data_IF_718206560029
#
_entry.id   IF_718206560029
#
_cell.length_a   1.000
_cell.length_b   1.000
_cell.length_c   1.000
_cell.angle_alpha   90.00
_cell.angle_beta   90.00
_cell.angle_gamma   90.00
#
_symmetry.space_group_name_H-M   'P 1'
#
loop_
_entity.id
_entity.type
_entity.pdbx_description
1 polymer ?
#
# COMPACT_ATOMS: atom_id res chain seq x y z
N UNK A 1 -15.94 39.05 -42.11
CA UNK A 1 -14.75 38.83 -41.98
C UNK A 1 -14.25 38.86 -40.10
N UNK A 2 -14.69 40.31 -39.76
CA UNK A 2 -13.74 40.00 -38.75
C UNK A 2 -14.49 39.72 -37.62
N UNK A 3 -15.84 38.81 -37.73
CA UNK A 3 -16.73 38.20 -36.26
C UNK A 3 -16.34 36.79 -36.54
N UNK A 4 -15.75 36.05 -37.65
CA UNK A 4 -15.25 35.23 -37.85
C UNK A 4 -13.86 34.64 -36.95
N UNK A 5 -13.20 35.44 -37.36
CA UNK A 5 -11.56 35.83 -36.40
C UNK A 5 -11.90 35.32 -35.64
N UNK A 6 -12.75 36.42 -34.71
CA UNK A 6 -12.65 36.52 -33.46
C UNK A 6 -13.24 35.36 -32.44
N UNK A 7 -14.12 34.30 -33.53
CA UNK A 7 -14.65 32.87 -32.74
C UNK A 7 -13.49 32.06 -32.93
N UNK A 8 -13.00 31.90 -34.06
CA UNK A 8 -11.45 31.13 -34.43
C UNK A 8 -10.57 31.25 -32.91
N UNK A 9 -10.51 32.53 -32.55
CA UNK A 9 -9.63 32.86 -31.50
C UNK A 9 -9.85 32.42 -29.83
N UNK A 10 -11.19 32.31 -30.08
CA UNK A 10 -11.85 31.93 -28.45
C UNK A 10 -11.73 30.21 -28.50
N UNK A 11 -12.46 29.95 -29.90
CA UNK A 11 -12.00 28.24 -30.00
C UNK A 11 -10.61 27.71 -29.59
N UNK A 12 -9.57 28.58 -30.30
CA UNK A 12 -8.05 28.00 -30.07
C UNK A 12 -7.60 28.06 -28.65
N UNK A 13 -7.89 29.25 -27.97
CA UNK A 13 -8.24 29.50 -26.55
C UNK A 13 -8.22 28.86 -25.71
N UNK A 14 -9.44 27.85 -26.12
CA UNK A 14 -10.17 26.89 -25.46
C UNK A 14 -8.90 25.32 -25.25
N UNK A 15 -8.43 25.15 -26.33
CA UNK A 15 -7.69 24.17 -26.78
C UNK A 15 -6.66 24.18 -25.80
N UNK A 16 -5.80 25.01 -25.35
CA UNK A 16 -4.56 25.36 -24.45
C UNK A 16 -4.39 24.86 -23.02
N UNK A 17 -5.42 24.67 -22.27
CA UNK A 17 -5.20 25.00 -20.92
C UNK A 17 -5.88 23.57 -20.82
N UNK A 18 -5.09 22.15 -20.69
CA UNK A 18 -5.01 21.21 -20.21
C UNK A 18 -3.23 21.62 -19.24
N UNK A 19 -3.13 22.41 -18.19
CA UNK A 19 -2.65 21.78 -17.10
C UNK A 19 -2.16 20.17 -17.07
N UNK A 20 -1.65 19.77 -17.21
CA UNK A 20 -1.06 18.30 -16.40
C UNK A 20 -1.41 18.53 -14.90
N UNK A 21 -2.40 18.01 -14.61
CA UNK A 21 -2.25 18.50 -12.90
C UNK A 21 -0.72 17.73 -12.12
N UNK A 22 -0.09 18.64 -10.98
CA UNK A 22 1.09 17.98 -10.89
C UNK A 22 0.71 16.96 -10.27
N UNK A 23 1.91 15.79 -10.27
CA UNK A 23 1.98 14.73 -9.82
C UNK A 23 3.25 15.16 -8.23
N UNK A 24 2.10 14.81 -7.40
CA UNK A 24 3.24 14.75 -5.64
C UNK A 24 3.82 13.56 -5.32
N UNK A 25 5.04 13.55 -4.86
CA UNK A 25 5.01 12.33 -3.99
C UNK A 25 4.72 12.89 -2.50
N UNK A 26 4.10 11.95 -1.94
CA UNK A 26 4.28 11.49 -0.45
C UNK A 26 4.42 9.73 0.32
N UNK A 27 4.60 10.20 1.37
CA UNK A 27 5.35 8.94 2.41
C UNK A 27 4.31 8.84 3.58
N UNK A 28 3.75 7.69 4.32
CA UNK A 28 3.15 7.45 5.15
C UNK A 28 4.11 6.77 6.01
N UNK A 29 4.56 7.13 7.49
CA UNK A 29 5.34 6.58 8.12
C UNK A 29 4.26 5.81 9.17
N UNK A 30 3.99 4.54 9.73
CA UNK A 30 3.30 4.02 10.14
C UNK A 30 4.08 3.31 11.53
N UNK A 31 3.68 3.42 12.82
CA UNK A 31 4.96 3.32 13.70
C UNK A 31 6.27 4.55 13.83
N UNK A 32 7.13 4.46 14.51
CA UNK A 32 8.26 5.64 14.53
C UNK A 32 9.80 4.83 13.33
N UNK A 33 8.87 4.69 12.04
CA UNK A 33 10.34 4.11 11.50
C UNK A 33 11.24 5.08 11.35
N UNK A 34 11.86 6.03 11.58
CA UNK A 34 12.71 6.37 11.68
C UNK A 34 13.52 6.57 12.69
N UNK A 35 12.64 6.15 13.80
CA UNK A 35 14.13 6.16 15.14
C UNK A 35 13.04 4.98 15.59
N UNK A 36 12.47 3.85 15.02
CA UNK A 36 12.31 2.19 15.41
C UNK A 36 13.64 1.87 16.64
N UNK A 37 12.74 1.45 18.00
CA UNK A 37 13.67 1.24 19.16
C UNK A 37 13.27 0.30 19.75
N UNK A 38 11.79 -0.69 18.99
CA UNK A 38 11.10 -1.64 20.07
C UNK A 38 11.17 -3.03 19.04
N UNK A 39 11.52 -3.80 19.12
CA UNK A 39 11.95 -5.08 18.21
C UNK A 39 10.70 -5.41 18.81
N UNK A 40 10.34 -7.13 17.88
CA UNK A 40 9.20 -7.72 18.59
C UNK A 40 9.85 -8.65 19.24
N UNK A 41 9.19 -9.32 20.58
CA UNK A 41 9.75 -10.20 21.43
C UNK A 41 8.77 -11.15 21.95
N UNK A 42 8.30 -11.82 20.78
CA UNK A 42 7.10 -12.79 21.49
C UNK A 42 7.33 -14.24 20.74
N UNK A 43 6.03 -14.90 20.65
CA UNK A 43 6.44 -16.37 19.45
C UNK A 43 6.93 -15.90 17.94
N UNK A 44 7.77 -16.68 17.28
CA UNK A 44 7.74 -16.84 15.95
C UNK A 44 6.89 -16.93 15.04
N UNK A 45 5.73 -17.53 15.89
CA UNK A 45 4.52 -17.35 14.56
C UNK A 45 3.62 -15.90 14.88
N UNK A 46 4.30 -15.18 15.38
CA UNK A 46 3.68 -13.92 15.80
C UNK A 46 4.33 -12.51 15.24
N UNK A 47 5.37 -12.91 14.10
CA UNK A 47 6.55 -11.97 13.70
C UNK A 47 5.91 -11.49 12.40
N UNK A 48 5.89 -9.88 12.22
CA UNK A 48 5.47 -9.67 10.60
C UNK A 48 6.39 -8.66 10.21
N UNK A 49 6.91 -8.68 8.89
CA UNK A 49 6.20 -9.49 7.60
C UNK A 49 6.50 -10.42 7.22
N UNK A 50 7.72 -10.87 7.95
CA UNK A 50 8.39 -12.38 7.80
C UNK A 50 8.98 -12.56 9.06
N UNK A 51 9.24 -14.05 9.88
CA UNK A 51 10.11 -14.99 10.15
C UNK A 51 10.93 -15.19 9.72
N UNK A 52 12.81 -14.71 9.19
CA UNK A 52 13.75 -15.79 8.43
C UNK A 52 14.21 -17.17 9.30
N UNK A 53 13.62 -17.14 10.23
CA UNK A 53 14.10 -18.66 11.07
C UNK A 53 13.39 -20.14 10.62
N UNK A 54 12.07 -19.71 10.02
CA UNK A 54 11.07 -20.51 8.79
C UNK A 54 11.27 -20.33 7.40
N UNK A 55 11.58 -22.01 6.77
CA UNK A 55 11.56 -21.51 5.32
C UNK A 55 10.29 -21.10 5.01
N UNK A 56 9.24 -20.92 5.24
CA UNK A 56 7.95 -20.35 4.77
C UNK A 56 7.18 -20.19 5.24
N UNK A 57 7.32 -18.44 5.23
CA UNK A 57 6.18 -17.03 5.89
C UNK A 57 5.51 -16.46 4.88
N UNK A 58 3.81 -16.35 5.48
CA UNK A 58 3.20 -15.70 4.65
C UNK A 58 2.44 -15.12 5.96
N UNK A 59 2.46 -13.58 5.62
CA UNK A 59 1.82 -12.12 6.01
C UNK A 59 1.01 -11.18 5.81
N UNK A 60 0.00 -11.27 6.45
CA UNK A 60 -1.25 -10.33 5.69
C UNK A 60 -1.47 -9.16 7.19
N UNK A 61 -0.94 -7.60 6.46
CA UNK A 61 -1.25 -6.72 7.28
C UNK A 61 -2.22 -5.78 6.67
N UNK A 62 -3.10 -5.39 7.53
CA UNK A 62 -4.47 -4.63 7.25
C UNK A 62 -3.93 -2.91 7.84
N UNK A 63 -3.93 -2.09 6.71
CA UNK A 63 -3.85 -1.20 6.88
C UNK A 63 -5.14 -0.14 6.80
N UNK A 64 -5.65 0.54 7.95
CA UNK A 64 -6.80 0.79 7.98
C UNK A 64 -6.70 2.22 7.53
N UNK A 65 -8.29 2.72 7.15
CA UNK A 65 -8.08 4.11 6.73
C UNK A 65 -7.73 5.48 7.98
N UNK A 66 -8.07 5.17 8.93
CA UNK A 66 -7.08 6.05 10.13
C UNK A 66 -5.69 6.04 9.96
N UNK A 67 -4.87 4.93 9.47
CA UNK A 67 -3.31 4.89 9.20
C UNK A 67 -2.97 5.24 7.95
N UNK A 68 -3.77 5.17 7.23
CA UNK A 68 -3.81 5.78 5.98
C UNK A 68 -4.47 7.34 5.53
N UNK A 69 -4.81 8.40 7.29
CA UNK A 69 -5.36 9.50 6.87
C UNK A 69 -4.71 10.74 6.04
N UNK A 70 -2.72 10.47 5.75
CA UNK A 70 -2.79 11.32 5.22
C UNK A 70 -2.86 11.50 3.36
N UNK A 71 -3.39 10.20 3.18
CA UNK A 71 -4.18 10.06 1.95
C UNK A 71 -5.35 10.76 1.38
N UNK A 72 -6.05 11.17 2.56
CA UNK A 72 -7.49 11.52 2.43
C UNK A 72 -7.45 12.91 1.42
N UNK A 73 -8.67 13.49 0.84
CA UNK A 73 -8.77 14.51 0.14
C UNK A 73 -7.53 14.71 -1.35
N UNK A 74 -7.19 13.89 -1.54
CA UNK A 74 -5.91 13.41 -2.63
C UNK A 74 -6.68 12.53 -3.82
N UNK A 75 -6.44 12.93 -4.91
CA UNK A 75 -6.43 12.06 -6.35
C UNK A 75 -5.43 11.51 -6.43
N UNK A 76 -6.06 10.54 -6.93
CA UNK A 76 -5.21 9.67 -8.34
C UNK A 76 -4.05 9.30 -7.44
N UNK A 77 -4.66 8.54 -6.08
CA UNK A 77 -3.17 8.01 -5.07
C UNK A 77 -2.84 6.37 -5.65
N UNK A 78 -1.12 6.60 -5.94
CA UNK A 78 -0.87 5.71 -6.00
C UNK A 78 0.53 4.52 -5.46
N UNK A 79 0.25 3.83 -4.94
CA UNK A 79 1.49 3.22 -3.99
C UNK A 79 2.61 2.97 -4.78
N UNK A 80 3.58 3.15 -4.25
CA UNK A 80 4.71 2.80 -4.99
C UNK A 80 5.69 1.78 -4.53
N UNK A 81 5.56 1.88 -2.74
CA UNK A 81 6.87 0.51 -2.61
C UNK A 81 6.05 0.79 -0.99
N UNK A 82 6.57 -0.24 -0.27
CA UNK A 82 6.55 -0.46 0.87
C UNK A 82 7.87 -0.17 1.51
N UNK A 83 8.35 -0.23 2.67
CA UNK A 83 9.64 -0.40 3.42
C UNK A 83 9.29 -0.93 4.67
N UNK A 84 9.72 -2.00 5.41
CA UNK A 84 10.11 -2.92 6.91
C UNK A 84 11.16 -2.12 7.04
N UNK A 85 11.64 -2.09 8.61
CA UNK A 85 12.81 -2.19 9.10
C UNK A 85 12.79 -3.14 10.23
N UNK A 86 14.06 -4.31 10.20
CA UNK A 86 14.43 -5.12 11.37
C UNK A 86 15.85 -4.86 12.29
N UNK A 87 15.96 -5.63 12.65
CA UNK A 87 17.14 -5.46 13.43
C UNK A 87 18.31 -6.96 13.33
N UNK A 88 19.29 -6.71 12.66
CA UNK A 88 20.14 -7.57 11.87
C UNK A 88 20.67 -8.43 13.23
N UNK A 89 20.63 -9.44 13.83
CA UNK A 89 21.37 -10.37 14.72
C UNK A 89 21.64 -11.63 14.45
N UNK A 90 21.72 -11.77 12.64
CA UNK A 90 22.17 -13.10 12.47
C UNK A 90 23.67 -12.83 11.60
N UNK A 91 24.32 -13.98 11.27
CA UNK A 91 25.69 -14.17 10.83
C UNK A 91 25.20 -14.97 9.35
N UNK A 92 24.33 -15.45 9.45
CA UNK A 92 24.19 -16.16 7.86
C UNK A 92 23.39 -15.15 6.69
N UNK A 93 23.70 -15.78 5.28
CA UNK A 93 22.71 -14.75 4.40
C UNK A 93 21.68 -15.40 4.04
N UNK A 94 20.69 -14.80 3.99
CA UNK A 94 18.95 -14.82 3.48
C UNK A 94 18.71 -14.95 2.00
N UNK A 95 18.54 -15.81 1.90
CA UNK A 95 17.43 -16.14 0.15
C UNK A 95 16.91 -16.60 0.15
N UNK A 96 15.30 -15.41 -0.12
CA UNK A 96 13.65 -15.86 -0.10
C UNK A 96 13.35 -15.75 -1.65
N UNK A 97 12.15 -16.04 -2.12
CA UNK A 97 11.76 -15.38 -3.01
C UNK A 97 10.66 -14.80 -2.56
N UNK A 98 10.13 -13.76 -2.41
CA UNK A 98 9.26 -12.92 -2.10
C UNK A 98 8.36 -12.58 -3.32
N UNK A 99 6.86 -12.52 -2.83
CA UNK A 99 5.40 -11.99 -3.23
C UNK A 99 4.81 -11.32 -2.52
N UNK A 100 4.57 -10.32 -3.07
CA UNK A 100 3.63 -9.10 -2.78
C UNK A 100 2.45 -9.21 -3.46
N UNK A 101 1.63 -9.38 -3.01
CA UNK A 101 -0.23 -9.03 -3.28
C UNK A 101 -1.06 -7.62 -2.33
N UNK A 102 -1.38 -7.03 -3.34
CA UNK A 102 -2.13 -5.61 -2.51
C UNK A 102 -3.30 -5.41 -2.88
N UNK A 103 -4.46 -5.73 -1.98
CA UNK A 103 -5.92 -4.93 -2.49
C UNK A 103 -6.38 -3.94 -1.77
N UNK A 104 -7.47 -3.55 -2.12
CA UNK A 104 -8.17 -2.52 -1.28
C UNK A 104 -9.56 -3.37 -0.72
N UNK A 105 -9.86 -3.42 0.50
CA UNK A 105 -11.12 -4.18 1.58
C UNK A 105 -11.73 -2.47 2.05
N UNK A 106 -12.86 -2.32 2.03
CA UNK A 106 -13.81 -1.85 3.56
C UNK A 106 -13.74 -2.51 4.48
N UNK A 107 -12.71 -3.69 5.28
CA UNK A 107 -13.28 -3.98 6.71
C UNK A 107 -11.75 -3.17 6.99
N UNK A 108 -12.10 -3.19 8.02
CA UNK A 108 -11.29 -2.47 9.75
C UNK A 108 -10.57 -4.01 10.14
N UNK A 109 -10.95 -5.05 10.13
CA UNK A 109 -10.36 -5.81 10.81
C UNK A 109 -10.27 -7.50 10.51
N UNK A 110 -9.69 -8.34 10.78
CA UNK A 110 -9.62 -9.74 10.69
C UNK A 110 -10.99 -10.33 10.40
N UNK A 111 -11.45 -11.04 10.02
CA UNK A 111 -13.06 -11.51 10.21
C UNK A 111 -13.21 -13.22 11.08
N UNK A 112 -13.99 -12.98 12.27
CA UNK A 112 -13.77 -14.32 12.83
C UNK A 112 -15.17 -14.80 12.52
N UNK A 113 -14.59 -16.29 12.07
CA UNK A 113 -15.55 -17.65 12.07
C UNK A 113 -16.78 -17.79 13.32
N UNK A 114 -17.87 -18.73 13.16
CA UNK A 114 -18.88 -19.06 14.27
C UNK A 114 -18.03 -19.93 15.29
N UNK A 115 -16.28 -20.71 15.12
CA UNK A 115 -15.83 -20.80 16.40
C UNK A 115 -14.52 -20.06 17.12
N UNK A 116 -15.13 -18.52 16.77
CA UNK A 116 -13.92 -17.96 17.48
C UNK A 116 -12.83 -17.59 16.53
N UNK A 117 -12.03 -18.67 15.40
CA UNK A 117 -11.28 -18.38 14.43
C UNK A 117 -10.99 -17.44 13.97
N UNK A 118 -9.99 -16.48 13.95
CA UNK A 118 -9.75 -15.37 13.07
C UNK A 118 -9.37 -15.83 11.20
N UNK A 119 -9.97 -15.31 10.59
CA UNK A 119 -9.86 -16.08 9.09
C UNK A 119 -8.69 -15.02 8.23
N UNK A 120 -8.11 -15.09 7.56
CA UNK A 120 -6.79 -14.92 6.35
C UNK A 120 -8.25 -14.32 5.22
N UNK A 121 -8.03 -13.42 4.87
CA UNK A 121 -8.52 -12.76 3.39
C UNK A 121 -8.27 -13.66 2.33
N UNK A 122 -8.87 -13.65 1.70
CA UNK A 122 -8.93 -14.24 0.15
C UNK A 122 -8.24 -12.93 -0.44
N UNK A 123 -7.27 -13.49 -1.56
CA UNK A 123 -6.45 -12.64 -2.16
C UNK A 123 -6.14 -13.40 -3.57
N UNK A 124 -6.21 -12.16 -4.89
CA UNK A 124 -5.50 -13.19 -6.25
C UNK A 124 -4.17 -13.38 -6.21
N UNK A 125 -3.80 -15.02 -6.51
CA UNK A 125 -2.48 -15.30 -6.51
C UNK A 125 -1.87 -15.06 -7.43
N UNK A 126 -2.86 -14.70 -9.04
CA UNK A 126 -2.28 -14.41 -10.00
C UNK A 126 -1.99 -13.13 -10.27
N UNK A 127 -1.70 -12.05 -9.65
CA UNK A 127 -1.89 -10.99 -9.52
C UNK A 127 -1.27 -10.25 -8.45
N UNK A 128 0.63 -10.33 -8.43
CA UNK A 128 1.58 -9.88 -7.77
C UNK A 128 2.08 -8.98 -7.50
N UNK A 129 1.81 -7.42 -7.06
CA UNK A 129 2.09 -6.57 -7.26
C UNK A 129 3.80 -6.52 -7.14
N UNK A 130 4.61 -7.35 -6.35
CA UNK A 130 5.64 -7.85 -6.55
C UNK A 130 6.61 -9.42 -6.40
N UNK A 131 7.32 -9.50 -7.09
CA UNK A 131 7.97 -10.74 -7.22
C UNK A 131 8.97 -10.91 -7.86
N UNK A 132 10.34 -11.28 -6.63
CA UNK A 132 11.78 -10.92 -7.10
C UNK A 132 12.63 -12.07 -5.92
N UNK A 133 13.44 -12.48 -6.23
CA UNK A 133 14.51 -12.94 -5.45
C UNK A 133 14.65 -11.68 -4.45
N UNK A 134 14.63 -12.28 -3.38
CA UNK A 134 15.45 -11.34 -1.91
C UNK A 134 16.33 -11.96 -1.55
N UNK A 135 17.55 -11.42 -1.60
CA UNK A 135 19.22 -12.01 -1.32
C UNK A 135 19.76 -10.85 0.02
N UNK A 136 20.11 -10.93 0.44
CA UNK A 136 21.09 -10.24 1.60
C UNK A 136 22.02 -10.84 2.86
N UNK A 137 22.79 -10.30 2.70
CA UNK A 137 23.74 -10.91 4.14
C UNK A 137 23.61 -9.81 5.40
N UNK A 138 23.14 -11.18 6.11
CA UNK A 138 23.09 -10.49 7.71
C UNK A 138 24.24 -10.59 8.41
N UNK A 139 25.27 -11.00 7.80
CA UNK A 139 26.88 -10.78 8.21
C UNK A 139 26.96 -9.53 8.13
N UNK A 140 27.00 -8.73 6.72
CA UNK A 140 27.56 -7.78 6.72
C UNK A 140 26.75 -6.60 7.48
N UNK A 141 25.96 -6.75 7.99
CA UNK A 141 25.13 -5.64 8.48
C UNK A 141 24.66 -6.28 9.82
N UNK A 142 25.74 -6.88 10.38
CA UNK A 142 24.87 -7.44 12.20
C UNK A 142 25.71 -6.30 13.18
N UNK A 143 24.44 -6.66 13.95
CA UNK A 143 24.14 -5.13 14.99
C UNK A 143 23.67 -3.82 14.49
N UNK A 144 23.32 -4.02 13.23
CA UNK A 144 23.15 -2.64 12.31
C UNK A 144 21.00 -2.62 12.03
N UNK A 145 20.68 -1.46 11.95
CA UNK A 145 19.25 -1.30 11.28
C UNK A 145 19.25 -2.06 10.18
N UNK A 146 18.82 -2.46 9.10
CA UNK A 146 18.03 -3.52 7.94
C UNK A 146 16.93 -2.67 7.45
N UNK A 147 17.07 -2.21 6.42
CA UNK A 147 15.95 -1.94 5.57
C UNK A 147 15.43 -2.62 4.37
N UNK A 148 14.34 -3.30 4.85
CA UNK A 148 13.95 -4.21 3.50
C UNK A 148 12.78 -2.99 2.48
N UNK A 149 13.33 -3.38 1.86
CA UNK A 149 12.17 -2.58 0.59
C UNK A 149 11.76 -3.06 -0.68
N UNK A 150 10.64 -2.77 -0.52
CA UNK A 150 9.36 -3.62 -1.45
C UNK A 150 8.96 -2.82 -2.70
N UNK A 151 9.75 -2.39 -3.63
CA UNK A 151 9.40 -1.64 -4.68
C UNK A 151 7.96 -2.31 -5.34
N UNK A 152 7.32 -0.84 -5.82
CA UNK A 152 5.70 -1.73 -6.73
C UNK A 152 6.45 -1.38 -8.17
N UNK A 153 5.74 -2.32 -8.85
CA UNK A 153 6.47 -2.08 -10.40
C UNK A 153 5.89 -0.57 -10.67
N UNK A 154 6.52 -0.03 -11.39
CA UNK A 154 6.54 1.20 -11.99
C UNK A 154 5.60 1.41 -13.17
N UNK A 155 5.53 0.21 -13.73
CA UNK A 155 4.52 0.09 -15.06
C UNK A 155 3.30 0.12 -14.45
N UNK A 156 3.19 -0.60 -13.31
CA UNK A 156 1.94 -1.15 -12.81
C UNK A 156 1.81 -0.87 -11.52
N UNK A 157 2.01 0.97 -10.97
CA UNK A 157 1.36 1.05 -9.66
C UNK A 157 0.09 0.77 -8.82
N UNK A 158 0.22 0.47 -8.20
CA UNK A 158 -1.48 0.29 -7.26
C UNK A 158 -1.72 1.38 -6.82
N UNK A 159 -2.94 1.28 -7.95
CA UNK A 159 -4.27 2.69 -7.42
C UNK A 159 -4.66 2.36 -6.42
N UNK A 160 -4.71 3.31 -5.54
CA UNK A 160 -5.00 3.45 -4.10
C UNK A 160 -6.72 4.64 -4.21
N UNK A 161 -7.76 3.88 -3.49
CA UNK A 161 -8.73 4.86 -3.24
C UNK A 161 -9.22 5.18 -1.31
N UNK A 162 -8.53 6.15 -1.77
CA UNK A 162 -8.35 7.31 -0.03
C UNK A 162 -9.94 6.98 0.54
N UNK A 163 -9.75 6.67 2.16
CA UNK A 163 -10.90 5.80 3.04
C UNK A 163 -11.38 4.46 3.03
N UNK A 164 -10.34 3.66 2.07
CA UNK A 164 -10.26 2.28 2.20
C UNK A 164 -9.35 2.00 3.33
N UNK A 165 -9.38 0.75 3.32
CA UNK A 165 -8.07 -0.29 4.05
C UNK A 165 -7.51 -0.92 2.92
N UNK A 166 -6.02 -0.89 2.84
CA UNK A 166 -4.94 -1.74 2.30
C UNK A 166 -4.66 -2.60 3.15
N UNK A 167 -4.53 -4.06 2.16
CA UNK A 167 -4.90 -5.19 2.52
C UNK A 167 -3.77 -5.48 1.66
N UNK A 168 -2.14 -6.10 2.89
CA UNK A 168 -0.73 -6.33 2.30
C UNK A 168 -0.71 -8.30 2.52
N UNK A 169 -0.68 -8.39 1.44
CA UNK A 169 -0.47 -10.09 1.61
C UNK A 169 1.43 -10.08 1.44
N UNK A 170 2.11 -10.68 2.30
CA UNK A 170 3.45 -10.51 1.74
C UNK A 170 3.90 -12.33 1.86
N UNK A 171 4.44 -12.94 0.89
CA UNK A 171 4.82 -14.05 1.21
C UNK A 171 6.53 -14.36 0.75
N UNK A 172 7.24 -15.41 2.05
CA UNK A 172 8.65 -15.35 1.26
C UNK A 172 8.45 -16.72 1.70
N UNK A 173 9.24 -17.59 0.92
CA UNK A 173 9.70 -19.00 0.46
C UNK A 173 11.08 -19.35 0.69
N UNK A 174 11.72 -20.09 0.85
CA UNK A 174 12.46 -21.03 1.05
C UNK A 174 13.45 -21.12 -0.60
N UNK A 175 14.14 -20.47 -1.26
CA UNK A 175 14.59 -21.64 -2.19
C UNK A 175 14.94 -23.21 -2.76
N UNK A 176 15.69 -23.87 -1.78
CA UNK A 176 16.06 -25.04 -0.87
C UNK A 176 15.97 -25.24 0.02
N UNK A 177 15.42 -26.40 0.55
CA UNK A 177 15.27 -26.93 1.97
C UNK A 177 16.25 -27.05 2.94
N UNK A 178 17.42 -27.00 2.41
CA UNK A 178 19.31 -26.80 2.72
C UNK A 178 19.29 -25.15 3.42
N UNK A 179 18.58 -24.23 2.82
CA UNK A 179 18.01 -22.89 3.60
C UNK A 179 17.64 -22.74 4.57
N UNK A 180 16.99 -23.40 4.98
CA UNK A 180 16.11 -23.26 6.39
C UNK A 180 17.34 -23.39 7.68
N UNK A 181 17.59 -22.22 7.46
CA UNK A 181 18.37 -22.29 8.94
C UNK A 181 17.73 -22.33 10.02
N UNK A 182 17.47 -23.64 10.52
CA UNK A 182 16.60 -24.28 11.78
C UNK A 182 17.93 -23.50 12.97
N UNK A 183 18.60 -22.55 12.63
CA UNK A 183 19.65 -21.85 13.64
C UNK A 183 19.27 -20.82 14.14
N UNK A 184 20.14 -20.39 15.39
CA UNK A 184 19.74 -19.24 16.25
C UNK A 184 19.77 -17.95 15.53
N UNK A 185 19.22 -17.67 14.21
CA UNK A 185 19.26 -16.70 13.45
C UNK A 185 18.20 -15.85 13.35
N UNK A 186 18.29 -14.46 14.27
CA UNK A 186 17.04 -13.84 14.77
C UNK A 186 17.29 -12.65 13.95
N UNK A 187 16.07 -12.36 13.33
CA UNK A 187 16.15 -10.95 12.67
C UNK A 187 14.65 -10.17 12.92
N UNK A 188 14.93 -9.62 14.46
CA UNK A 188 13.03 -9.32 14.70
C UNK A 188 12.97 -8.04 13.77
N UNK A 189 11.71 -7.91 13.09
CA UNK A 189 11.31 -6.45 13.10
C UNK A 189 10.90 -5.74 13.85
N UNK A 190 11.20 -4.50 13.58
CA UNK A 190 10.46 -3.47 14.63
C UNK A 190 9.12 -3.26 14.91
N UNK A 191 8.31 -2.75 15.83
CA UNK A 191 6.98 -2.88 15.50
C UNK A 191 6.78 -1.57 15.50
N UNK A 192 5.27 -1.15 14.93
CA UNK A 192 4.78 0.04 15.60
C UNK A 192 3.43 0.11 16.74
N UNK A 193 3.84 -0.79 17.44
CA UNK A 193 2.57 -0.89 18.59
C UNK A 193 0.94 -1.30 18.21
N UNK A 194 0.63 -1.17 17.29
CA UNK A 194 -0.66 -1.64 16.37
C UNK A 194 -1.10 -2.99 16.81
N UNK A 195 -1.82 -3.64 17.71
CA UNK A 195 -1.74 -5.29 17.36
C UNK A 195 -3.33 -5.31 16.88
N UNK A 196 -3.36 -6.83 16.51
CA UNK A 196 -4.57 -7.36 15.63
C UNK A 196 -4.96 -6.71 14.47
N UNK A 197 -3.60 -6.31 13.72
CA UNK A 197 -4.17 -5.61 12.25
C UNK A 197 -2.99 -6.79 11.39
N UNK A 198 -2.39 -7.24 12.04
CA UNK A 198 -1.37 -8.37 11.33
C UNK A 198 -1.97 -10.04 11.89
N UNK A 199 -1.95 -10.63 10.58
CA UNK A 199 -2.17 -12.21 10.50
C UNK A 199 -0.65 -12.76 9.88
N UNK A 200 0.04 -13.76 10.51
CA UNK A 200 1.17 -14.44 10.16
C UNK A 200 0.85 -16.17 9.73
N UNK A 201 1.48 -16.92 8.79
CA UNK A 201 1.68 -18.11 8.72
C UNK A 201 3.06 -18.77 8.72
N UNK A 202 3.44 -19.57 9.51
CA UNK A 202 4.85 -19.88 8.95
C UNK A 202 4.63 -21.31 9.28
N UNK A 203 5.83 -22.09 8.39
CA UNK A 203 5.78 -23.38 8.26
C UNK A 203 7.39 -23.65 7.50
N UNK A 204 7.92 -24.84 7.72
CA UNK A 204 8.76 -25.77 7.24
C UNK A 204 8.65 -26.10 5.63
N UNK A 205 7.43 -26.70 5.46
CA UNK A 205 7.28 -27.40 4.82
C UNK A 205 6.16 -27.56 3.69
N UNK A 206 5.72 -26.06 3.85
CA UNK A 206 4.64 -25.74 3.01
C UNK A 206 4.60 -23.63 3.22
N UNK A 207 4.18 -23.60 1.53
CA UNK A 207 4.06 -22.17 1.74
C UNK A 207 3.31 -21.64 1.76
N UNK A 208 2.97 -20.05 2.02
CA UNK A 208 1.14 -20.06 2.38
C UNK A 208 0.85 -19.83 1.08
N UNK A 209 1.26 -19.81 0.32
CA UNK A 209 0.52 -20.06 -1.10
C UNK A 209 -0.21 -21.42 -1.16
N UNK A 210 0.87 -22.70 -0.82
CA UNK A 210 -0.19 -23.61 -0.93
C UNK A 210 -1.27 -23.81 0.28
N UNK A 211 -0.82 -22.80 1.70
CA UNK A 211 -1.88 -22.93 2.46
C UNK A 211 -3.53 -22.67 1.83
N UNK A 212 -2.93 -21.28 1.40
CA UNK A 212 -4.16 -20.69 0.75
C UNK A 212 -4.67 -21.32 -0.33
N UNK A 213 -4.43 -22.22 -0.87
CA UNK A 213 -5.35 -23.15 -1.38
C UNK A 213 -5.81 -24.61 -0.84
N UNK A 214 -5.49 -24.80 0.15
CA UNK A 214 -6.08 -25.84 0.79
C UNK A 214 -7.85 -25.82 1.26
N UNK A 215 -7.62 -27.11 1.96
CA UNK A 215 -9.31 -26.96 2.83
C UNK A 215 -9.65 -26.16 4.18
N UNK A 216 -7.59 -25.81 4.75
CA UNK A 216 -7.89 -25.03 5.94
C UNK A 216 -7.94 -23.59 6.20
N UNK A 217 -8.05 -22.83 4.70
CA UNK A 217 -7.89 -21.82 4.42
C UNK A 217 -9.34 -21.48 4.24
N UNK A 218 -9.64 -20.24 4.70
CA UNK A 218 -9.11 -19.40 5.38
C UNK A 218 -8.86 -19.63 7.09
N UNK A 219 -8.94 -20.60 7.84
CA UNK A 219 -8.76 -20.60 9.20
C UNK A 219 -7.74 -20.48 9.39
N UNK A 220 -7.31 -19.21 10.65
CA UNK A 220 -5.73 -19.38 11.26
C UNK A 220 -5.67 -19.96 13.07
N UNK A 221 -5.11 -21.03 12.59
CA UNK A 221 -5.42 -21.68 13.96
C UNK A 221 -3.71 -22.03 14.30
N UNK A 222 -3.32 -22.14 15.97
CA UNK A 222 -2.18 -22.79 16.35
C UNK A 222 -1.48 -23.85 15.58
N UNK A 223 -1.87 -24.78 15.13
CA UNK A 223 -1.61 -25.50 14.73
C UNK A 223 -1.19 -26.01 13.26
N UNK A 224 -1.33 -24.81 12.57
CA UNK A 224 -1.12 -24.88 11.44
C UNK A 224 0.32 -23.80 11.31
N UNK A 225 0.64 -23.40 12.33
CA UNK A 225 1.30 -22.18 12.80
C UNK A 225 1.36 -20.80 12.46
N UNK A 226 -0.23 -20.43 12.75
CA UNK A 226 -0.58 -19.21 12.74
C UNK A 226 -0.04 -18.11 13.56
N UNK A 227 -0.23 -16.67 13.69
CA UNK A 227 -0.22 -15.95 14.40
C UNK A 227 -1.62 -15.26 14.26
N UNK A 228 -2.66 -14.86 14.79
CA UNK A 228 -3.63 -14.09 14.91
C UNK A 228 -3.75 -12.54 15.48
N UNK A 229 -2.98 -12.51 16.41
CA UNK A 229 -2.97 -11.12 16.97
C UNK A 229 -1.96 -10.46 16.90
N UNK A 230 -0.98 -10.30 15.17
CA UNK A 230 0.46 -9.69 15.48
C UNK A 230 -0.02 -8.10 14.72
N UNK A 231 1.20 -7.78 15.54
CA UNK A 231 1.44 -6.13 15.68
C UNK A 231 1.98 -6.03 14.09
N UNK A 232 1.67 -4.38 13.66
CA UNK A 232 2.28 -4.04 12.35
C UNK A 232 3.41 -4.39 12.12
N UNK A 233 4.62 -4.16 12.05
CA UNK A 233 5.62 -3.62 11.50
C UNK A 233 5.57 -2.16 11.72
N UNK A 234 6.79 -1.78 11.78
CA UNK A 234 7.48 -0.34 11.81
C UNK A 234 7.15 -0.21 9.89
N UNK A 235 5.90 0.77 9.57
CA UNK A 235 6.37 0.74 7.76
C UNK A 235 6.15 2.26 7.48
N UNK A 236 6.80 2.15 6.44
CA UNK A 236 7.06 3.32 5.59
C UNK A 236 5.95 3.20 4.06
N UNK A 237 5.21 3.79 3.16
CA UNK A 237 4.65 3.41 2.26
C UNK A 237 4.98 4.96 1.54
N UNK A 238 5.65 4.78 0.13
CA UNK A 238 5.63 5.68 -0.61
C UNK A 238 4.65 5.05 -1.96
N UNK A 239 4.13 6.42 -2.02
CA UNK A 239 3.16 6.81 -2.79
C UNK A 239 3.06 8.15 -3.88
N UNK A 240 2.35 8.12 -4.73
CA UNK A 240 2.54 9.80 -5.22
C UNK A 240 0.95 10.02 -5.80
N UNK A 241 0.33 10.71 -5.73
CA UNK A 241 -0.86 11.75 -5.91
C UNK A 241 -0.90 12.62 -6.54
N UNK A 242 -2.35 13.60 -7.17
CA UNK A 242 -2.32 14.43 -7.19
C UNK A 242 -3.57 15.46 -6.30
N UNK A 243 -2.88 16.34 -6.20
CA UNK A 243 -3.80 17.12 -5.77
C UNK A 243 -5.69 17.49 -6.06
N UNK A 244 -6.12 16.95 -5.05
CA UNK A 244 -7.97 17.69 -5.59
C UNK A 244 -7.89 18.87 -5.50
N UNK A 245 -7.41 18.96 -6.67
CA UNK A 245 -8.44 21.21 -6.77
C UNK A 245 -8.85 21.41 -5.59
N UNK A 246 -8.75 22.24 -4.83
CA UNK A 246 -9.74 22.66 -3.70
C UNK A 246 -11.19 22.64 -4.10
N UNK A 247 -11.87 22.14 -3.47
CA UNK A 247 -13.11 21.81 -3.88
C UNK A 247 -13.77 23.09 -4.77
N UNK A 248 -13.83 22.72 -5.97
CA UNK A 248 -14.38 23.76 -7.36
C UNK A 248 -14.99 24.78 -6.58
N UNK A 249 -13.94 25.97 -6.13
CA UNK A 249 -14.79 27.13 -6.88
C UNK A 249 -14.40 26.98 -8.17
N UNK A 250 -15.46 27.14 -8.91
CA UNK A 250 -15.84 26.97 -10.25
C UNK A 250 -15.20 25.69 -11.08
N UNK A 251 -15.72 25.20 -11.30
CA UNK A 251 -15.34 23.97 -12.10
C UNK A 251 -14.80 24.83 -13.99
N UNK A 252 -13.31 24.27 -14.11
CA UNK A 252 -12.98 25.65 -15.17
C UNK A 252 -13.64 25.11 -16.72
N UNK A 253 -14.80 26.48 -16.62
CA UNK A 253 -15.56 26.38 -17.66
C UNK A 253 -16.72 26.44 -17.54
N UNK A 254 -16.89 26.59 -15.73
CA UNK A 254 -17.99 26.92 -14.80
C UNK A 254 -18.79 28.24 -15.03
N UNK A 255 -18.69 29.06 -15.42
CA UNK A 255 -18.80 30.27 -15.93
C UNK A 255 -19.66 31.23 -15.12
N UNK A 256 -20.43 30.60 -14.87
CA UNK A 256 -21.91 30.69 -14.06
C UNK A 256 -22.23 30.34 -12.25
N UNK A 257 -21.22 29.64 -12.20
CA UNK A 257 -20.67 28.74 -10.99
C UNK A 257 -21.44 28.29 -10.24
N UNK A 258 -22.22 26.81 -10.79
CA UNK A 258 -23.70 26.75 -10.83
C UNK A 258 -23.22 24.91 -10.82
N UNK A 259 -22.04 24.60 -10.72
CA UNK A 259 -21.17 23.34 -10.46
C UNK A 259 -21.55 22.11 -12.17
N UNK A 260 -21.69 22.90 -12.78
CA UNK A 260 -21.72 22.32 -14.36
C UNK A 260 -21.03 23.00 -15.37
N UNK A 261 -20.17 22.28 -16.09
CA UNK A 261 -19.87 22.75 -17.32
C UNK A 261 -21.36 22.79 -18.57
N UNK A 262 -21.44 23.45 -19.12
CA UNK A 262 -23.08 23.51 -20.02
C UNK A 262 -22.62 24.91 -21.03
N UNK A 263 -23.79 24.85 -21.88
CA UNK A 263 -23.83 26.09 -22.83
C UNK A 263 -24.35 27.12 -22.31
N UNK A 264 -24.70 27.32 -20.97
CA UNK A 264 -24.94 28.33 -20.20
C UNK A 264 -23.91 29.21 -19.71
N UNK A 265 -22.94 28.16 -19.42
CA UNK A 265 -21.43 28.71 -19.18
C UNK A 265 -21.07 29.86 -20.57
N UNK A 266 -20.59 28.93 -21.82
CA UNK A 266 -20.70 29.83 -22.98
C UNK A 266 -21.47 30.96 -23.40
N UNK A 267 -22.64 30.90 -22.47
CA UNK A 267 -23.53 32.25 -22.89
C UNK A 267 -23.08 33.02 -21.93
N UNK A 268 -23.07 32.70 -20.76
CA UNK A 268 -22.22 33.72 -19.39
C UNK A 268 -21.28 34.32 -19.96
N UNK A 269 -20.25 33.62 -19.96
CA UNK A 269 -18.97 33.88 -21.19
C UNK A 269 -19.10 34.93 -21.78
N UNK A 270 -20.20 35.01 -23.07
CA UNK A 270 -20.56 35.73 -24.18
C UNK A 270 -20.46 37.09 -23.78
N UNK A 271 -21.74 36.90 -22.76
CA UNK A 271 -22.07 37.86 -22.24
C UNK A 271 -21.36 39.07 -21.78
N UNK A 272 -20.33 38.42 -20.64
CA UNK A 272 -19.76 39.23 -20.25
C UNK A 272 -18.20 40.00 -21.10
N UNK A 273 -18.23 39.07 -22.11
CA UNK A 273 -17.05 39.25 -23.55
C UNK A 273 -18.05 40.74 -24.14
N UNK A 274 -19.28 40.77 -24.35
CA UNK A 274 -20.07 41.53 -24.82
C UNK A 274 -20.90 42.83 -23.88
N UNK A 275 -20.67 42.76 -22.92
CA UNK A 275 -20.81 43.45 -21.47
C UNK A 275 -20.18 44.04 -21.14
N UNK A 276 -18.72 43.62 -20.71
CA UNK A 276 -17.53 44.20 -20.16
C UNK A 276 -18.26 43.57 -18.68
N UNK A 277 -19.33 42.94 -17.44
CA UNK A 277 -19.80 42.79 -16.68
C UNK A 277 -19.89 41.35 -16.30
N UNK A 278 -19.52 40.61 -15.38
CA UNK A 278 -20.03 39.53 -14.78
C UNK A 278 -21.77 39.53 -14.38
N UNK A 279 -22.32 38.55 -14.67
CA UNK A 279 -23.85 38.57 -14.22
C UNK A 279 -23.92 38.46 -12.93
N UNK A 280 -24.19 39.08 -11.70
CA UNK A 280 -24.27 38.52 -10.53
C UNK A 280 -24.70 37.53 -9.99
#
# INVERSE_FOLDING_TARGET
MKKLTLLLAAVAAFGMCAQAQQVMDGVIEIGDFSNASTTYNGSYFDMAPTNFYLAHTGAQLLYTPDLLADMDGKQNVKIEGMSFKFYSESFEDIIRDVKVYVQETEAVEFAVNEDGVKQFFDFDQTDAAYADNFSFSLYESYGEDVELQIPFSLNEPINYTPGKSLLVTIVFDAQDDDNCTMGSDYAPFYTSGISGKGMTYTNNWSSFLDFAQGSDFPNATATLGCGTNVELPVTSIKYTYTEGGEGEVGQRGDTNLDGKVTISDVTTLIDYLLSGQWPN
#
